data_IF_399597725412
#
_entry.id   IF_399597725412
#
_cell.length_a   1.000
_cell.length_b   1.000
_cell.length_c   1.000
_cell.angle_alpha   90.00
_cell.angle_beta   90.00
_cell.angle_gamma   90.00
#
_symmetry.space_group_name_H-M   'P 1'
#
loop_
_entity.id
_entity.type
_entity.pdbx_description
1 polymer ?
#
# COMPACT_ATOMS: atom_id res chain seq x y z
N UNK A 1 -10.50 5.34 1.94
CA UNK A 1 -10.76 5.54 0.05
C UNK A 1 -10.83 4.07 0.06
N UNK A 2 -11.35 3.57 -1.79
CA UNK A 2 -11.41 2.57 -1.85
C UNK A 2 -12.56 1.74 -1.74
N UNK A 3 -13.43 2.14 -1.09
CA UNK A 3 -15.02 1.76 -0.52
C UNK A 3 -15.72 0.65 -1.21
N UNK A 4 -15.71 1.64 -2.54
CA UNK A 4 -16.53 1.28 -3.59
C UNK A 4 -16.40 0.32 -4.85
N UNK A 5 -15.05 0.54 -4.98
CA UNK A 5 -14.63 -0.92 -5.37
C UNK A 5 -14.79 -2.17 -4.72
N UNK A 6 -14.51 -2.00 -3.48
CA UNK A 6 -14.66 -3.62 -2.31
C UNK A 6 -16.20 -3.49 -2.35
N UNK A 7 -17.14 -2.60 -1.86
CA UNK A 7 -18.37 -2.48 -2.35
C UNK A 7 -19.07 -3.54 -4.09
N UNK A 8 -18.82 -2.69 -4.50
CA UNK A 8 -19.71 -2.42 -6.15
C UNK A 8 -19.07 -4.02 -7.05
N UNK A 9 -17.87 -3.49 -7.52
CA UNK A 9 -17.68 -4.34 -9.08
C UNK A 9 -16.52 -4.76 -9.16
N UNK A 10 -15.62 -5.18 -8.73
CA UNK A 10 -14.29 -5.01 -8.93
C UNK A 10 -13.76 -6.52 -8.32
N UNK A 11 -13.39 -8.03 -8.76
CA UNK A 11 -13.06 -8.55 -8.43
C UNK A 11 -11.27 -8.70 -8.13
N UNK A 12 -10.78 -8.18 -8.96
CA UNK A 12 -9.24 -8.08 -9.02
C UNK A 12 -8.99 -7.34 -7.87
N UNK A 13 -9.49 -6.02 -7.78
CA UNK A 13 -9.13 -5.27 -7.04
C UNK A 13 -9.55 -6.12 -5.31
N UNK A 14 -10.47 -6.56 -4.71
CA UNK A 14 -11.15 -7.51 -4.20
C UNK A 14 -10.22 -8.70 -3.65
N UNK A 15 -9.71 -9.30 -4.53
CA UNK A 15 -8.67 -10.27 -4.56
C UNK A 15 -7.43 -9.86 -4.13
N UNK A 16 -6.90 -8.76 -4.62
CA UNK A 16 -5.46 -7.81 -4.14
C UNK A 16 -5.83 -7.45 -3.10
N UNK A 17 -6.85 -6.61 -1.94
CA UNK A 17 -6.73 -6.78 -0.90
C UNK A 17 -6.81 -7.43 -0.33
N UNK A 18 -7.34 -8.70 -0.24
CA UNK A 18 -7.80 -10.04 0.69
C UNK A 18 -6.22 -10.41 0.63
N UNK A 19 -5.62 -10.73 -0.78
CA UNK A 19 -4.16 -11.11 -0.28
C UNK A 19 -2.81 -10.52 0.20
N UNK A 20 -2.78 -9.06 -0.06
CA UNK A 20 -2.24 -8.38 0.56
C UNK A 20 -2.68 -8.35 2.23
N UNK A 21 -3.90 -7.97 2.81
CA UNK A 21 -3.92 -8.53 4.10
C UNK A 21 -3.52 -9.81 4.74
N UNK A 22 -3.70 -11.05 3.99
CA UNK A 22 -3.50 -12.12 4.18
C UNK A 22 -1.73 -11.93 4.66
N UNK A 23 -1.19 -11.62 3.38
CA UNK A 23 0.29 -11.26 3.36
C UNK A 23 1.11 -10.82 5.03
N UNK A 24 0.21 -9.46 5.52
CA UNK A 24 0.37 -9.09 6.53
C UNK A 24 0.10 -10.05 8.09
N UNK A 25 -1.38 -10.77 7.97
CA UNK A 25 -1.59 -11.46 8.72
C UNK A 25 -0.18 -12.81 9.26
N UNK A 26 0.21 -13.28 7.97
CA UNK A 26 1.10 -14.39 8.19
C UNK A 26 2.64 -14.17 8.70
N UNK A 27 2.74 -12.89 8.35
CA UNK A 27 3.92 -12.34 8.79
C UNK A 27 4.22 -11.90 9.84
N UNK A 28 3.04 -12.45 10.60
CA UNK A 28 3.11 -12.49 12.45
C UNK A 28 3.34 -10.48 12.86
N UNK A 29 2.78 -9.81 12.06
CA UNK A 29 2.94 -8.73 12.70
C UNK A 29 2.53 -8.00 13.94
N UNK A 30 2.70 -7.48 15.02
CA UNK A 30 3.00 -7.61 16.49
C UNK A 30 1.62 -6.91 16.36
N UNK A 31 0.08 -7.12 16.98
CA UNK A 31 -0.97 -7.41 16.98
C UNK A 31 -1.83 -6.98 15.97
N UNK A 32 -2.76 -7.98 15.20
CA UNK A 32 -3.94 -7.54 14.18
C UNK A 32 -3.86 -5.77 14.12
N UNK A 33 -3.66 -5.09 12.67
CA UNK A 33 -3.80 -3.68 13.20
C UNK A 33 -5.75 -3.53 12.78
N UNK A 34 -5.90 -2.86 14.05
CA UNK A 34 -6.98 -2.23 14.30
C UNK A 34 -7.01 -0.95 13.48
N UNK A 35 -8.46 -1.64 12.64
CA UNK A 35 -8.13 -0.87 11.45
C UNK A 35 -8.59 0.95 11.39
N UNK A 36 -7.82 1.44 12.44
CA UNK A 36 -7.99 3.11 12.58
C UNK A 36 -7.08 3.64 11.85
N UNK A 37 -7.15 4.91 11.49
CA UNK A 37 -6.40 6.43 11.24
C UNK A 37 -5.09 6.32 11.43
N UNK A 38 -4.52 5.50 12.04
CA UNK A 38 -3.11 5.36 12.90
C UNK A 38 -1.73 5.88 11.54
N UNK A 39 -0.71 6.39 12.28
CA UNK A 39 0.48 7.12 11.32
C UNK A 39 0.73 5.28 10.55
N UNK A 40 1.32 4.62 11.53
CA UNK A 40 1.47 3.44 11.35
C UNK A 40 0.75 2.71 10.18
N UNK A 41 -0.69 2.70 9.69
CA UNK A 41 -1.77 2.49 9.02
C UNK A 41 -2.02 2.30 7.75
N UNK A 42 -1.56 4.04 8.11
CA UNK A 42 -1.45 5.21 6.93
C UNK A 42 -0.57 4.52 5.75
N UNK A 43 0.49 3.94 5.63
CA UNK A 43 1.35 3.78 4.89
C UNK A 43 0.82 2.43 4.22
N UNK A 44 0.50 1.51 4.54
CA UNK A 44 0.01 0.09 4.50
C UNK A 44 -1.26 0.07 3.72
N UNK A 45 -1.86 0.54 4.08
CA UNK A 45 -3.11 0.88 3.54
C UNK A 45 -3.37 1.65 2.31
N UNK A 46 -2.35 2.42 2.04
CA UNK A 46 -2.24 3.69 0.80
C UNK A 46 -1.51 2.65 -0.30
N UNK A 47 -0.56 2.20 0.27
CA UNK A 47 0.21 0.91 -0.91
C UNK A 47 -1.03 0.01 -0.91
N UNK A 48 -2.13 -0.68 -0.65
CA UNK A 48 -2.78 -2.04 -1.04
C UNK A 48 -3.99 -1.15 -1.83
N UNK A 49 -4.36 0.04 -1.63
CA UNK A 49 -4.88 0.55 -2.54
C UNK A 49 -4.43 1.18 -3.82
N UNK A 50 -3.06 1.62 -3.47
CA UNK A 50 -2.05 1.81 -5.31
C UNK A 50 -2.28 0.30 -5.65
N UNK A 51 -1.87 -0.71 -5.07
CA UNK A 51 -1.37 -2.20 -5.40
C UNK A 51 -2.93 -2.45 -6.41
N UNK A 52 -3.57 -2.41 -5.55
CA UNK A 52 -5.27 -2.49 -6.03
C UNK A 52 -5.39 -1.97 -7.39
N UNK A 53 -5.08 -0.50 -7.65
CA UNK A 53 -5.42 -0.20 -8.63
C UNK A 53 -4.57 -0.54 -9.93
N UNK A 54 -3.31 -0.54 -9.62
CA UNK A 54 -2.53 -1.52 -10.72
C UNK A 54 -2.70 -2.80 -11.62
N UNK A 55 -3.15 -3.20 -10.42
CA UNK A 55 -3.50 -4.66 -11.06
C UNK A 55 -5.22 -4.47 -11.42
N UNK A 56 -6.08 -3.79 -10.88
CA UNK A 56 -7.15 -4.02 -12.07
C UNK A 56 -6.66 -3.19 -13.31
N UNK A 57 -6.04 -2.10 -13.48
CA UNK A 57 -5.69 -1.61 -14.32
C UNK A 57 -4.89 -2.62 -15.42
N UNK A 58 -4.44 -3.82 -15.04
CA UNK A 58 -3.61 -4.72 -15.71
C UNK A 58 -4.28 -5.70 -16.52
N UNK A 59 -5.54 -5.58 -15.52
CA UNK A 59 -6.57 -6.74 -15.58
C UNK A 59 -7.35 -6.54 -16.77
N UNK A 60 -7.64 -4.79 -16.97
CA UNK A 60 -7.95 -4.15 -18.46
C UNK A 60 -7.24 -4.28 -19.57
N UNK A 61 -5.77 -4.63 -19.55
CA UNK A 61 -5.23 -4.29 -20.19
C UNK A 61 -4.04 -3.22 -20.72
N UNK A 62 -3.74 -2.60 -19.63
CA UNK A 62 -3.43 -1.37 -18.90
C UNK A 62 -2.03 -1.19 -18.73
N UNK A 63 -1.10 -1.31 -19.19
CA UNK A 63 0.67 -1.72 -18.59
C UNK A 63 1.26 -0.30 -19.11
N UNK A 64 1.70 -0.30 -17.44
CA UNK A 64 3.25 0.82 -17.38
C UNK A 64 3.88 0.64 -18.11
N UNK A 65 4.34 1.26 -19.07
CA UNK A 65 5.46 1.41 -20.09
C UNK A 65 6.99 2.14 -18.83
N UNK A 66 6.17 3.27 -17.99
CA UNK A 66 6.93 3.92 -16.98
C UNK A 66 6.64 4.16 -15.54
N UNK A 67 7.10 4.06 -14.58
CA UNK A 67 6.41 4.66 -13.17
C UNK A 67 7.23 5.52 -12.13
N UNK A 68 6.81 6.44 -11.96
CA UNK A 68 7.21 7.40 -10.98
C UNK A 68 6.67 7.39 -9.46
N UNK A 69 7.03 6.81 -8.70
CA UNK A 69 6.56 6.91 -6.91
C UNK A 69 6.98 8.48 -6.12
N UNK A 70 6.43 8.63 -5.58
CA UNK A 70 6.82 10.04 -4.65
C UNK A 70 6.60 9.47 -3.32
N UNK A 71 7.66 9.76 -2.39
CA UNK A 71 8.08 9.14 -0.90
C UNK A 71 7.87 7.33 -0.79
N UNK A 72 6.47 7.61 -0.18
CA UNK A 72 5.48 6.15 0.32
C UNK A 72 5.34 5.52 -0.70
N UNK A 73 4.83 6.10 -2.03
CA UNK A 73 4.19 5.79 -3.08
C UNK A 73 5.45 5.25 -4.12
N UNK A 74 6.19 5.19 -4.10
CA UNK A 74 7.49 4.39 -4.46
C UNK A 74 7.46 3.04 -4.16
N UNK A 75 6.55 2.51 -3.18
CA UNK A 75 6.56 1.21 -2.63
C UNK A 75 5.89 0.17 -3.95
N UNK A 76 4.48 1.01 -4.10
CA UNK A 76 3.29 0.51 -5.05
C UNK A 76 4.10 0.99 -6.49
N UNK A 77 4.70 2.47 -6.78
CA UNK A 77 5.57 2.00 -8.57
C UNK A 77 6.89 0.76 -8.14
N UNK A 78 7.57 0.46 -7.54
CA UNK A 78 8.42 -0.54 -7.17
C UNK A 78 7.46 -1.85 -7.77
N UNK A 79 6.72 -2.25 -6.61
CA UNK A 79 5.77 -3.14 -7.43
C UNK A 79 5.16 -3.02 -8.59
N UNK A 80 4.70 -2.05 -9.16
CA UNK A 80 3.95 -1.89 -10.79
C UNK A 80 5.28 -2.12 -11.90
N UNK A 81 6.28 -1.87 -11.16
CA UNK A 81 7.82 -2.30 -11.92
C UNK A 81 8.18 -3.83 -12.15
N UNK A 82 7.68 -4.27 -11.55
CA UNK A 82 7.94 -5.75 -11.15
C UNK A 82 9.10 -5.57 -10.28
N UNK A 83 9.69 -5.03 -9.50
CA UNK A 83 10.68 -4.75 -8.55
C UNK A 83 10.63 -5.21 -7.08
N UNK A 84 9.48 -5.13 -7.06
CA UNK A 84 8.66 -6.12 -5.56
C UNK A 84 7.81 -6.83 -6.27
N UNK A 85 7.72 -7.75 -4.97
CA UNK A 85 6.58 -9.20 -5.11
C UNK A 85 5.69 -8.46 -4.49
N UNK A 86 4.29 -8.80 -4.65
CA UNK A 86 2.76 -7.82 -3.74
C UNK A 86 3.25 -7.99 -2.19
N UNK A 87 3.83 -9.30 -1.89
CA UNK A 87 4.30 -9.40 -0.20
C UNK A 87 5.02 -8.56 -0.11
N UNK A 88 6.72 -8.31 -0.65
CA UNK A 88 7.04 -7.57 -0.20
C UNK A 88 6.90 -6.33 -0.45
N UNK A 89 6.26 -5.72 -1.18
CA UNK A 89 5.76 -4.30 -1.29
C UNK A 89 4.88 -4.04 0.12
N UNK A 90 3.92 -4.86 0.59
CA UNK A 90 2.92 -4.67 2.00
C UNK A 90 3.86 -4.80 2.77
N UNK A 91 4.47 -5.65 3.38
CA UNK A 91 5.59 -5.91 4.62
C UNK A 91 6.91 -4.52 4.19
N UNK A 92 7.05 -4.35 3.70
CA UNK A 92 8.06 -2.99 3.30
C UNK A 92 7.00 -2.03 4.04
N UNK A 93 5.71 -1.56 3.26
CA UNK A 93 4.86 -0.22 3.99
C UNK A 93 4.74 -0.44 5.21
N UNK A 94 4.55 -1.61 5.95
CA UNK A 94 4.23 -1.72 7.26
C UNK A 94 5.21 -1.77 7.99
N UNK A 95 6.37 -2.08 7.89
CA UNK A 95 7.66 -2.12 8.53
C UNK A 95 8.08 -0.52 8.26
N UNK A 96 7.50 0.41 7.34
CA UNK A 96 8.29 1.79 7.13
C UNK A 96 6.91 2.52 8.20
N UNK A 97 5.70 2.33 8.50
CA UNK A 97 4.70 2.50 9.30
C UNK A 97 5.34 3.03 10.49
N UNK A 98 5.92 1.60 10.77
CA UNK A 98 5.85 1.28 12.29
C UNK A 98 7.29 1.82 12.92
N UNK A 99 8.20 1.81 11.48
CA UNK A 99 9.63 3.07 11.83
C UNK A 99 9.23 4.63 12.11
N UNK A 100 8.55 4.94 11.47
CA UNK A 100 8.17 6.09 11.47
C UNK A 100 7.20 6.45 12.66
N UNK A 101 6.31 5.54 12.94
CA UNK A 101 5.46 6.12 14.28
C UNK A 101 6.42 5.78 15.51
N UNK A 102 8.12 5.31 15.59
CA UNK A 102 9.23 5.40 16.44
C UNK A 102 9.68 6.28 16.13
N UNK A 103 9.96 7.28 15.53
CA UNK A 103 10.70 8.70 15.52
C UNK A 103 9.45 9.82 16.34
N UNK A 104 10.52 9.58 17.06
CA UNK A 104 10.29 10.93 18.42
C UNK A 104 10.46 12.42 18.00
N UNK A 105 11.22 12.63 17.49
CA UNK A 105 12.13 13.80 16.67
C UNK A 105 11.11 14.80 16.16
N UNK A 106 11.15 15.71 16.71
CA UNK A 106 9.90 16.64 16.02
C UNK A 106 10.77 17.49 14.98
N UNK A 107 9.95 17.46 14.22
CA UNK A 107 9.81 18.07 12.27
C UNK A 107 8.68 18.74 11.82
N UNK A 108 9.23 19.70 10.98
CA UNK A 108 8.09 20.20 10.67
C UNK A 108 8.14 19.98 9.14
N UNK A 109 6.79 20.34 7.79
CA UNK A 109 6.70 20.32 6.48
C UNK A 109 6.24 21.27 6.29
N UNK A 110 6.41 22.08 4.96
CA UNK A 110 5.84 23.09 4.42
C UNK A 110 5.50 23.39 2.69
N UNK A 111 4.74 23.42 2.06
CA UNK A 111 4.74 23.76 1.12
C UNK A 111 5.06 25.09 0.69
N UNK A 112 5.98 25.58 -0.31
CA UNK A 112 6.30 26.70 -0.84
C UNK A 112 5.90 26.46 -2.11
N UNK A 113 5.80 27.74 -2.72
CA UNK A 113 5.55 27.92 -4.51
C UNK A 113 5.28 29.48 -4.63
#
# INVERSE_FOLDING_TARGET
>A
MGRELLLRSDLRFQSTIRSLDKHLRDAQAPSLPQWALEEELSQPLCTAVQIGLVNMFMAAGVEPQAVVGHSSGEIAGAYAAGALTEKEAIIVAWQRGLAVKKQTKSGAMAAIG
#
